data_IF_864498032924
#
_entry.id   IF_864498032924
#
_cell.length_a   1.000
_cell.length_b   1.000
_cell.length_c   1.000
_cell.angle_alpha   90.00
_cell.angle_beta   90.00
_cell.angle_gamma   90.00
#
_symmetry.space_group_name_H-M   'P 1'
#
loop_
_entity.id
_entity.type
_entity.pdbx_description
1 polymer ?
#
# COMPACT_ATOMS: atom_id res chain seq x y z
N UNK A 1 -51.26 -11.44 9.85
CA UNK A 1 -50.06 -12.20 9.95
C UNK A 1 -49.36 -11.06 10.64
N UNK A 2 -48.65 -11.09 11.72
CA UNK A 2 -47.53 -10.27 12.49
C UNK A 2 -46.78 -11.14 12.16
N UNK A 3 -45.70 -9.96 11.50
CA UNK A 3 -44.56 -10.71 11.15
C UNK A 3 -43.73 -9.90 12.57
N UNK A 4 -43.17 -11.18 13.14
CA UNK A 4 -42.50 -10.20 14.58
C UNK A 4 -40.95 -9.72 14.49
N UNK A 5 -41.36 -8.56 14.65
CA UNK A 5 -40.56 -6.82 13.89
C UNK A 5 -39.18 -7.60 14.09
N UNK A 6 -38.71 -8.36 15.30
CA UNK A 6 -37.42 -9.07 15.90
C UNK A 6 -36.60 -9.86 14.42
N UNK A 7 -37.48 -10.48 13.57
CA UNK A 7 -37.49 -10.65 12.22
C UNK A 7 -36.37 -10.14 11.43
N UNK A 8 -37.64 -8.98 10.59
CA UNK A 8 -37.02 -8.09 10.12
C UNK A 8 -36.31 -7.44 10.35
N UNK A 9 -35.74 -6.94 11.77
CA UNK A 9 -34.77 -6.20 11.78
C UNK A 9 -33.42 -7.12 11.77
N UNK A 10 -33.71 -8.34 11.55
CA UNK A 10 -32.46 -9.34 12.09
C UNK A 10 -31.65 -9.14 10.43
N UNK A 11 -32.36 -9.68 9.65
CA UNK A 11 -32.62 -9.54 7.98
C UNK A 11 -32.06 -8.15 7.42
N UNK A 12 -32.43 -7.36 8.29
CA UNK A 12 -31.56 -5.56 7.48
C UNK A 12 -30.45 -5.74 8.50
N UNK A 13 -30.40 -6.06 9.12
CA UNK A 13 -28.88 -6.43 10.13
C UNK A 13 -27.94 -7.09 8.75
N UNK A 14 -28.29 -8.25 8.43
CA UNK A 14 -27.58 -9.65 7.80
C UNK A 14 -27.62 -8.56 6.34
N UNK A 15 -28.06 -7.93 5.92
CA UNK A 15 -28.49 -7.29 4.72
C UNK A 15 -27.36 -6.14 5.08
N UNK A 16 -27.35 -5.31 5.69
CA UNK A 16 -26.22 -4.25 5.99
C UNK A 16 -24.59 -5.26 5.84
N UNK A 17 -24.77 -5.57 6.65
CA UNK A 17 -23.43 -7.15 6.49
C UNK A 17 -22.91 -6.89 5.36
N UNK A 18 -23.88 -7.93 4.25
CA UNK A 18 -23.60 -7.79 2.75
C UNK A 18 -23.24 -6.87 2.30
N UNK A 19 -23.82 -5.46 2.14
CA UNK A 19 -23.31 -4.57 1.43
C UNK A 19 -22.38 -3.88 1.89
N UNK A 20 -22.13 -4.06 3.13
CA UNK A 20 -20.58 -3.12 3.53
C UNK A 20 -19.60 -3.83 2.77
N UNK A 21 -18.55 -3.26 1.76
CA UNK A 21 -17.55 -3.66 1.80
C UNK A 21 -16.27 -3.32 2.96
N UNK A 22 -15.75 -4.50 2.93
CA UNK A 22 -14.61 -5.01 3.89
C UNK A 22 -13.78 -4.77 3.67
N UNK A 23 -13.48 -3.93 2.24
CA UNK A 23 -11.83 -4.28 1.59
C UNK A 23 -11.37 -2.88 2.19
N UNK A 24 -10.03 -3.34 2.67
CA UNK A 24 -9.21 -2.54 3.05
C UNK A 24 -7.98 -2.32 2.20
N UNK A 25 -8.09 -1.17 2.25
CA UNK A 25 -7.04 -0.69 0.86
C UNK A 25 -5.70 -1.08 1.44
N UNK A 26 -4.52 -1.75 0.59
CA UNK A 26 -3.45 -2.51 0.51
C UNK A 26 -2.44 -1.25 0.40
N UNK A 27 -1.31 -0.98 1.24
CA UNK A 27 -0.40 -0.15 0.93
C UNK A 27 0.42 -0.24 -0.55
N UNK A 28 0.74 0.73 -0.77
CA UNK A 28 1.99 0.39 -2.48
C UNK A 28 3.26 0.89 -1.84
N UNK A 29 3.69 -0.15 -2.37
CA UNK A 29 5.42 -0.33 -2.39
C UNK A 29 5.88 0.34 -3.79
N UNK A 30 6.52 1.35 -3.88
CA UNK A 30 7.15 1.87 -5.19
C UNK A 30 8.88 1.46 -4.53
N UNK A 31 9.26 0.46 -5.77
CA UNK A 31 10.76 0.13 -6.11
C UNK A 31 11.51 0.90 -6.92
N UNK A 32 12.59 1.70 -7.04
CA UNK A 32 12.95 2.50 -7.93
C UNK A 32 13.98 1.82 -8.64
N UNK A 33 14.25 2.66 -9.82
CA UNK A 33 15.64 1.93 -10.81
C UNK A 33 16.92 1.89 -10.22
N UNK A 34 17.99 1.18 -10.84
CA UNK A 34 18.89 1.47 -10.45
C UNK A 34 19.67 2.66 -10.54
N UNK A 35 20.72 3.15 -10.01
CA UNK A 35 20.92 4.40 -10.15
C UNK A 35 19.79 5.87 -10.12
N UNK A 36 18.88 5.27 -8.88
CA UNK A 36 17.58 6.46 -8.66
C UNK A 36 17.77 5.98 -7.43
N UNK A 37 16.79 7.31 -6.41
CA UNK A 37 16.68 7.30 -5.57
C UNK A 37 15.07 7.36 -5.61
N UNK A 38 14.29 7.57 -4.25
CA UNK A 38 13.11 8.18 -3.79
C UNK A 38 13.05 9.31 -3.92
N UNK A 39 14.26 10.30 -3.45
CA UNK A 39 13.49 11.77 -3.43
C UNK A 39 13.91 12.36 -5.08
N UNK A 40 13.79 11.25 -6.19
CA UNK A 40 13.99 11.83 -7.51
C UNK A 40 12.51 12.18 -7.50
N UNK A 41 12.29 13.24 -8.33
CA UNK A 41 11.02 14.03 -9.19
C UNK A 41 10.14 13.08 -9.48
N UNK A 42 11.07 12.11 -10.23
CA UNK A 42 9.94 11.14 -11.49
C UNK A 42 9.14 10.19 -10.18
N UNK A 43 10.33 9.68 -9.01
CA UNK A 43 9.76 8.17 -8.40
C UNK A 43 8.83 9.04 -7.41
N UNK A 44 8.80 10.29 -6.59
CA UNK A 44 8.34 10.88 -5.50
C UNK A 44 6.89 11.26 -6.60
N UNK A 45 6.65 11.67 -7.97
CA UNK A 45 5.25 11.87 -8.57
C UNK A 45 4.82 10.27 -8.93
N UNK A 46 5.55 9.14 -9.02
CA UNK A 46 4.69 8.25 -9.22
C UNK A 46 4.23 7.82 -8.48
N UNK A 47 5.11 7.50 -7.17
CA UNK A 47 4.61 7.14 -5.73
C UNK A 47 3.21 8.06 -5.13
N UNK A 48 2.83 9.40 -5.39
CA UNK A 48 2.11 10.06 -4.85
C UNK A 48 0.69 9.76 -5.81
N UNK A 49 0.91 9.71 -7.31
CA UNK A 49 -0.02 8.92 -8.31
C UNK A 49 -0.35 8.10 -7.81
N UNK A 50 -0.11 6.71 -7.72
CA UNK A 50 -0.52 5.71 -7.11
C UNK A 50 -1.56 6.08 -5.59
N UNK A 51 -0.34 6.62 -4.74
CA UNK A 51 -1.59 6.91 -3.61
C UNK A 51 -2.55 7.65 -3.63
N UNK A 52 -2.83 8.41 -4.99
CA UNK A 52 -3.99 8.86 -5.31
C UNK A 52 -4.85 8.09 -5.43
N UNK A 53 -4.37 7.19 -6.98
CA UNK A 53 -5.11 6.56 -7.31
C UNK A 53 -5.67 5.26 -6.90
N UNK A 54 -4.82 4.58 -5.95
CA UNK A 54 -5.38 3.30 -4.91
C UNK A 54 -6.26 4.14 -3.55
N UNK A 55 -6.19 5.44 -3.30
CA UNK A 55 -6.62 5.38 -2.26
C UNK A 55 -5.91 5.20 -0.90
N UNK A 56 -5.31 4.90 -1.06
CA UNK A 56 -4.09 4.00 0.09
C UNK A 56 -2.88 4.76 0.50
N UNK A 57 -1.93 4.34 1.70
CA UNK A 57 -0.94 5.04 1.45
C UNK A 57 0.49 4.49 0.92
N UNK A 58 1.42 5.40 -0.13
CA UNK A 58 2.07 4.67 -1.01
C UNK A 58 3.66 5.05 0.15
N UNK A 59 4.32 4.57 -0.61
CA UNK A 59 5.65 4.64 0.02
C UNK A 59 6.99 4.08 -0.91
N UNK A 60 8.01 4.75 -0.54
CA UNK A 60 8.94 4.61 -1.82
C UNK A 60 9.96 3.96 -1.00
N UNK A 61 10.38 2.88 -1.20
CA UNK A 61 11.64 1.94 0.13
C UNK A 61 12.89 2.39 -1.02
N UNK A 62 13.91 2.37 0.08
CA UNK A 62 15.02 3.06 0.29
C UNK A 62 16.00 1.86 0.56
N UNK A 63 17.32 1.24 -0.26
CA UNK A 63 18.28 0.67 0.60
C UNK A 63 19.18 0.88 0.13
N UNK A 64 19.97 0.82 1.38
CA UNK A 64 21.58 1.71 1.60
C UNK A 64 21.14 3.26 1.04
N UNK A 65 22.77 3.63 0.77
CA UNK A 65 22.93 5.23 0.77
C UNK A 65 22.69 5.93 -0.73
N UNK A 66 21.19 5.88 -1.08
CA UNK A 66 21.04 6.45 -2.11
C UNK A 66 21.33 6.04 -3.48
N UNK A 67 21.65 6.83 -4.33
CA UNK A 67 22.14 6.54 -5.74
C UNK A 67 23.62 5.80 -5.64
N UNK A 68 24.65 5.96 -4.92
CA UNK A 68 26.02 5.03 -4.99
C UNK A 68 25.35 3.37 -4.57
N UNK A 69 25.07 3.12 -3.59
CA UNK A 69 24.70 2.04 -3.58
C UNK A 69 23.59 1.10 -4.29
N UNK A 70 22.76 2.06 -5.13
CA UNK A 70 21.74 1.65 -5.98
C UNK A 70 22.70 0.98 -7.17
N UNK A 71 23.99 1.77 -7.76
CA UNK A 71 24.65 1.32 -8.95
C UNK A 71 25.74 0.45 -8.69
N UNK A 72 26.28 0.42 -7.16
CA UNK A 72 27.92 -0.27 -7.26
C UNK A 72 27.72 -1.36 -6.30
N UNK A 73 26.49 -1.47 -5.49
CA UNK A 73 25.91 -2.46 -4.46
C UNK A 73 24.82 -3.34 -4.82
N UNK A 74 25.17 -4.57 -5.21
CA UNK A 74 24.12 -5.65 -5.36
C UNK A 74 22.94 -5.35 -4.65
N UNK A 75 21.70 -6.09 -4.66
CA UNK A 75 20.44 -5.89 -4.16
C UNK A 75 20.62 -6.71 -2.62
N UNK A 76 21.37 -7.58 -2.91
CA UNK A 76 21.38 -9.07 -1.69
C UNK A 76 22.66 -8.40 -0.91
N UNK A 77 23.50 -7.56 -1.10
CA UNK A 77 24.61 -6.75 0.04
C UNK A 77 23.73 -5.96 0.53
N UNK A 78 22.65 -4.78 -0.11
CA UNK A 78 22.08 -4.04 0.58
C UNK A 78 20.90 -4.36 1.27
N UNK A 79 20.33 -5.57 1.35
CA UNK A 79 19.05 -6.06 2.07
C UNK A 79 20.32 -6.60 3.51
N UNK A 80 21.16 -6.82 3.39
CA UNK A 80 22.39 -6.98 4.65
C UNK A 80 22.38 -6.07 5.45
N UNK A 81 22.45 -4.83 4.85
CA UNK A 81 22.45 -3.77 6.00
C UNK A 81 21.45 -3.51 6.77
N UNK A 82 20.22 -4.11 6.58
CA UNK A 82 19.34 -4.05 7.53
C UNK A 82 19.49 -4.73 8.17
N UNK A 83 19.81 -5.75 8.45
CA UNK A 83 20.35 -7.31 9.49
C UNK A 83 21.19 -7.48 10.54
N UNK A 84 22.31 -6.12 9.97
CA UNK A 84 23.24 -6.14 11.25
C UNK A 84 23.07 -4.97 12.58
#
# INVERSE_FOLDING_TARGET
MAFPSKFLAFILFLVFITITPFSHSIPVIVIHGIRDQCANRGVKQFTEFLTNFSGSKGYCLEIGDETWDSWFMPLEEQVELLTT
#
